data_IF_367578458186
#
_entry.id   IF_367578458186
#
_cell.length_a   1.000
_cell.length_b   1.000
_cell.length_c   1.000
_cell.angle_alpha   90.00
_cell.angle_beta   90.00
_cell.angle_gamma   90.00
#
_symmetry.space_group_name_H-M   'P 1'
#
loop_
_entity.id
_entity.type
_entity.pdbx_description
1 polymer ?
#
# COMPACT_ATOMS: atom_id res chain seq x y z
N UNK A 1 -14.92 -25.09 5.86
CA UNK A 1 -15.38 -23.42 5.55
C UNK A 1 -15.11 -22.42 6.44
N UNK A 2 -14.12 -21.35 6.07
CA UNK A 2 -13.99 -19.93 6.75
C UNK A 2 -14.78 -19.46 7.92
N UNK A 3 -14.81 -19.59 8.95
CA UNK A 3 -15.98 -19.01 9.78
C UNK A 3 -15.87 -17.37 10.09
N UNK A 4 -16.80 -16.73 10.27
CA UNK A 4 -16.87 -15.21 10.52
C UNK A 4 -15.30 -14.75 10.94
N UNK A 5 -15.89 -15.16 12.35
CA UNK A 5 -14.62 -15.20 13.62
C UNK A 5 -12.80 -15.54 13.32
N UNK A 6 -12.64 -16.18 12.55
CA UNK A 6 -11.39 -17.05 11.50
C UNK A 6 -11.02 -15.45 10.69
N UNK A 7 -11.67 -15.30 9.83
CA UNK A 7 -12.38 -14.22 9.07
C UNK A 7 -11.16 -12.56 9.75
N UNK A 8 -12.20 -12.53 10.60
CA UNK A 8 -11.96 -11.47 11.46
C UNK A 8 -10.63 -11.30 12.26
N UNK A 9 -10.20 -12.68 13.10
CA UNK A 9 -9.21 -12.57 13.72
C UNK A 9 -7.80 -12.63 12.12
N UNK A 10 -7.98 -13.18 11.23
CA UNK A 10 -6.90 -12.87 9.79
C UNK A 10 -6.30 -11.85 10.02
N UNK A 11 -7.34 -10.97 9.41
CA UNK A 11 -7.24 -9.20 9.24
C UNK A 11 -6.59 -9.05 10.60
N UNK A 12 -6.97 -8.92 11.99
CA UNK A 12 -6.73 -7.93 12.92
C UNK A 12 -4.84 -8.61 13.01
N UNK A 13 -4.65 -9.65 12.84
CA UNK A 13 -3.29 -10.10 13.35
C UNK A 13 -2.36 -9.66 12.15
N UNK A 14 -3.12 -9.62 10.88
CA UNK A 14 -2.17 -9.05 9.67
C UNK A 14 -2.34 -7.74 9.39
N UNK A 15 -3.13 -6.92 10.10
CA UNK A 15 -3.62 -5.14 10.54
C UNK A 15 -2.40 -5.03 11.64
N UNK A 16 -2.14 -5.23 12.64
CA UNK A 16 -1.02 -5.35 13.61
C UNK A 16 0.34 -5.41 13.60
N UNK A 17 0.22 -6.75 12.16
CA UNK A 17 1.74 -7.17 11.73
C UNK A 17 2.21 -5.73 10.17
N UNK A 18 0.96 -5.32 10.10
CA UNK A 18 1.21 -4.16 9.26
C UNK A 18 1.94 -2.69 9.82
N UNK A 19 0.90 -2.09 11.07
CA UNK A 19 1.63 -1.48 12.03
C UNK A 19 2.97 -1.32 12.19
N UNK A 20 3.66 -2.74 12.95
CA UNK A 20 4.66 -3.24 13.25
C UNK A 20 5.63 -3.19 12.34
N UNK A 21 5.20 -3.50 10.96
CA UNK A 21 5.83 -3.05 9.75
C UNK A 21 6.07 -1.92 9.21
N UNK A 22 5.58 -0.80 9.32
CA UNK A 22 5.57 0.77 8.90
C UNK A 22 6.20 1.16 9.63
N UNK A 23 5.73 0.91 11.45
CA UNK A 23 6.71 1.21 12.10
C UNK A 23 7.85 1.30 11.68
N UNK A 24 8.63 -0.16 11.89
CA UNK A 24 10.12 -0.53 11.72
C UNK A 24 9.96 0.39 10.08
N UNK A 25 9.69 0.62 9.41
CA UNK A 25 10.34 1.49 8.14
C UNK A 25 10.40 2.72 8.38
N UNK A 26 9.28 3.58 9.04
CA UNK A 26 9.62 4.90 9.66
C UNK A 26 10.70 4.52 10.48
N UNK A 27 11.20 3.87 11.05
CA UNK A 27 12.56 4.00 12.07
C UNK A 27 13.73 4.26 10.72
N UNK A 28 13.83 3.07 9.75
CA UNK A 28 14.54 2.99 8.76
C UNK A 28 14.73 3.90 8.04
N UNK A 29 13.43 4.87 7.64
CA UNK A 29 13.48 6.09 6.77
C UNK A 29 13.84 7.75 7.56
N UNK A 30 13.97 7.14 8.44
CA UNK A 30 14.26 8.37 9.65
C UNK A 30 15.37 9.31 9.29
N UNK A 31 17.02 8.75 9.02
CA UNK A 31 17.33 9.20 8.68
C UNK A 31 18.10 9.85 6.90
N UNK A 32 16.57 9.63 5.92
CA UNK A 32 16.80 10.79 4.67
C UNK A 32 16.64 11.62 5.02
N UNK A 33 16.94 12.75 4.48
CA UNK A 33 17.31 13.76 4.64
C UNK A 33 16.02 14.84 3.74
N UNK A 34 16.21 14.26 2.96
CA UNK A 34 15.05 14.79 1.50
C UNK A 34 13.44 13.83 2.14
N UNK A 35 12.98 15.09 2.99
CA UNK A 35 11.26 14.95 3.16
C UNK A 35 10.51 14.40 2.28
N UNK A 36 10.56 14.69 0.78
CA UNK A 36 9.87 14.48 -0.28
C UNK A 36 9.97 12.94 -0.79
N UNK A 37 11.22 12.71 -0.72
CA UNK A 37 11.27 11.14 -0.68
C UNK A 37 11.06 10.45 0.13
N UNK A 38 11.54 10.84 1.62
CA UNK A 38 11.02 9.84 2.80
C UNK A 38 9.47 9.74 2.85
N UNK A 39 9.00 10.69 2.77
CA UNK A 39 7.16 10.95 2.26
C UNK A 39 6.99 9.80 1.15
N UNK A 40 7.11 9.50 0.09
CA UNK A 40 6.91 8.49 -0.93
C UNK A 40 7.43 7.39 -0.25
N UNK A 41 8.44 7.04 -0.09
CA UNK A 41 9.02 5.52 0.44
C UNK A 41 7.68 5.17 1.53
N UNK A 42 7.53 5.84 2.53
CA UNK A 42 5.84 5.51 3.54
C UNK A 42 4.77 5.29 3.05
N UNK A 43 4.29 6.00 1.82
CA UNK A 43 3.49 5.68 1.24
C UNK A 43 3.25 4.58 0.75
N UNK A 44 4.36 3.93 -0.04
CA UNK A 44 4.31 3.19 -0.95
C UNK A 44 4.05 1.97 -0.11
N UNK A 45 5.29 1.98 0.82
CA UNK A 45 5.24 0.85 2.05
C UNK A 45 3.57 0.67 2.53
N UNK A 46 2.79 1.67 3.16
CA UNK A 46 1.53 1.71 3.90
C UNK A 46 0.75 1.17 2.60
N UNK A 47 0.64 1.82 1.17
CA UNK A 47 -0.47 1.35 0.40
C UNK A 47 -0.12 -0.41 0.19
N UNK A 48 1.35 -0.50 -0.01
CA UNK A 48 1.27 -2.19 -0.27
C UNK A 48 1.04 -3.06 0.46
N UNK A 49 1.09 -2.64 1.60
CA UNK A 49 0.84 -3.54 3.01
C UNK A 49 -0.47 -3.72 3.12
N UNK A 50 -1.48 -2.20 2.92
CA UNK A 50 -2.61 -1.92 3.32
C UNK A 50 -3.58 -2.49 1.96
N UNK A 51 -3.62 -2.39 1.35
CA UNK A 51 -4.26 -2.21 0.01
C UNK A 51 -4.93 -4.05 -0.33
N UNK A 52 -6.33 -3.96 0.42
CA UNK A 52 -7.02 -5.32 -0.17
C UNK A 52 -7.77 -5.56 -1.45
N UNK A 53 -7.36 -6.93 -1.94
CA UNK A 53 -8.35 -7.57 -3.22
C UNK A 53 -9.04 -8.81 -3.01
N UNK A 54 -10.09 -9.19 -3.81
CA UNK A 54 -10.47 -10.36 -3.10
C UNK A 54 -9.57 -11.44 -3.67
N UNK A 55 -9.97 -12.61 -2.71
CA UNK A 55 -9.11 -13.55 -1.93
C UNK A 55 -9.19 -14.46 -3.48
N UNK A 56 -10.14 -14.92 -4.37
CA UNK A 56 -10.46 -15.73 -5.37
C UNK A 56 -11.53 -14.77 -6.13
N UNK A 57 -11.65 -15.25 -7.33
CA UNK A 57 -13.40 -15.20 -8.23
C UNK A 57 -14.25 -15.40 -7.87
N UNK A 58 -14.91 -16.92 -6.92
CA UNK A 58 -16.01 -16.98 -6.43
C UNK A 58 -16.50 -16.60 -5.00
N UNK A 59 -15.72 -16.02 -4.42
CA UNK A 59 -15.75 -15.26 -3.19
C UNK A 59 -15.87 -14.32 -2.89
N UNK A 60 -16.56 -13.28 -2.06
CA UNK A 60 -16.25 -11.92 -1.69
C UNK A 60 -15.50 -11.69 -0.68
N UNK A 61 -14.43 -12.46 -0.18
CA UNK A 61 -13.28 -12.34 0.57
C UNK A 61 -12.69 -11.55 0.24
N UNK A 62 -12.07 -10.56 0.99
CA UNK A 62 -10.85 -10.15 0.57
C UNK A 62 -9.53 -10.61 1.42
N UNK A 63 -8.20 -9.80 0.82
CA UNK A 63 -7.25 -10.40 1.42
C UNK A 63 -6.46 -9.28 1.53
N UNK A 64 -5.29 -9.20 1.42
CA UNK A 64 -3.84 -8.08 1.35
C UNK A 64 -3.65 -8.30 0.11
N UNK A 65 -3.52 -7.19 -0.76
CA UNK A 65 -3.30 -7.66 -2.43
C UNK A 65 -2.19 -8.05 -2.86
N UNK A 66 -1.09 -7.83 -1.90
CA UNK A 66 0.08 -8.18 -1.93
C UNK A 66 0.60 -9.62 -1.78
N UNK A 67 -0.20 -10.01 -0.29
CA UNK A 67 -0.15 -11.21 -0.24
C UNK A 67 -0.86 -12.06 -1.52
N UNK A 68 -2.21 -12.10 -1.80
CA UNK A 68 -2.73 -12.81 -3.10
C UNK A 68 -1.91 -12.75 -4.10
N UNK A 69 -1.40 -11.65 -4.67
CA UNK A 69 -0.80 -11.23 -6.19
C UNK A 69 1.19 -12.43 -5.33
N UNK A 70 1.54 -12.15 -4.75
CA UNK A 70 2.64 -13.16 -4.28
C UNK A 70 2.36 -14.58 -4.83
N UNK A 71 1.08 -14.86 -3.20
CA UNK A 71 1.00 -16.49 -4.00
C UNK A 71 0.71 -17.14 -4.82
N UNK A 72 -0.36 -15.66 -5.30
CA UNK A 72 -0.98 -16.59 -7.05
C UNK A 72 0.21 -16.23 -7.69
N UNK A 73 1.40 -15.68 -7.62
CA UNK A 73 3.16 -15.50 -8.55
C UNK A 73 3.97 -16.36 -8.51
N UNK A 74 4.16 -17.35 -7.24
CA UNK A 74 4.78 -18.08 -6.77
C UNK A 74 4.16 -19.95 -6.93
N UNK A 75 2.79 -20.03 -6.78
CA UNK A 75 2.24 -21.24 -6.76
C UNK A 75 1.25 -21.48 -8.35
N UNK A 76 0.60 -20.64 -9.00
CA UNK A 76 -0.24 -20.49 -10.14
C UNK A 76 1.09 -19.85 -11.43
N UNK A 77 1.62 -19.42 -11.45
CA UNK A 77 2.78 -18.61 -12.02
C UNK A 77 2.60 -17.24 -12.31
N UNK A 78 3.66 -16.80 -13.16
CA UNK A 78 3.86 -15.26 -13.36
C UNK A 78 2.71 -14.98 -13.72
N UNK A 79 1.71 -15.62 -15.06
CA UNK A 79 0.31 -14.51 -15.01
C UNK A 79 -0.77 -14.04 -14.55
N UNK A 80 -0.54 -15.00 -13.26
CA UNK A 80 -1.65 -15.05 -12.26
C UNK A 80 -1.86 -13.62 -11.10
N UNK A 81 -0.25 -13.63 -11.09
CA UNK A 81 0.35 -12.56 -10.46
C UNK A 81 -0.63 -11.34 -10.89
N UNK A 82 -0.91 -10.91 -12.22
CA UNK A 82 -1.20 -9.70 -12.44
C UNK A 82 -3.26 -9.80 -12.08
N UNK A 83 -3.78 -10.39 -11.79
CA UNK A 83 -4.80 -10.21 -11.30
C UNK A 83 -4.97 -9.82 -9.73
N UNK A 84 -3.97 -10.25 -8.85
CA UNK A 84 -4.02 -9.37 -7.54
C UNK A 84 -3.10 -7.93 -7.90
N UNK A 85 -2.10 -8.04 -8.70
CA UNK A 85 -0.44 -7.13 -8.76
C UNK A 85 -1.31 -5.65 -9.46
N UNK A 86 -2.03 -5.83 -10.76
CA UNK A 86 -2.98 -5.07 -11.27
C UNK A 86 -3.33 -3.97 -10.20
N UNK A 87 -4.36 -4.48 -9.06
CA UNK A 87 -4.95 -2.95 -8.83
C UNK A 87 -3.94 -2.92 -7.24
N UNK A 88 -2.80 -3.60 -6.94
CA UNK A 88 -1.74 -3.24 -6.46
C UNK A 88 -1.09 -2.08 -6.10
N UNK A 89 -0.75 -2.44 -8.10
CA UNK A 89 0.23 -1.62 -8.61
C UNK A 89 -0.45 0.18 -9.37
N UNK A 90 -1.51 0.04 -9.33
CA UNK A 90 -3.08 0.68 -9.84
C UNK A 90 -2.69 1.81 -8.79
N UNK A 91 -3.19 1.22 -7.39
CA UNK A 91 -3.78 1.78 -6.22
C UNK A 91 -1.84 2.28 -5.93
N UNK A 92 -0.97 1.94 -5.89
CA UNK A 92 0.63 2.39 -5.75
C UNK A 92 0.55 3.59 -6.19
N UNK A 93 0.11 3.51 -7.83
CA UNK A 93 0.94 4.32 -8.77
C UNK A 93 -0.13 5.87 -8.70
N UNK A 94 -1.57 5.29 -8.35
CA UNK A 94 -2.60 6.65 -7.36
C UNK A 94 -1.82 7.34 -6.72
N UNK A 95 -1.64 6.47 -5.44
CA UNK A 95 -1.05 7.31 -4.33
C UNK A 95 0.27 7.90 -4.62
N UNK A 96 1.50 7.25 -5.21
CA UNK A 96 2.20 8.04 -5.30
C UNK A 96 2.33 9.50 -6.24
N UNK A 97 0.91 9.61 -7.46
CA UNK A 97 0.48 10.91 -8.47
C UNK A 97 -0.18 11.40 -7.47
N UNK A 98 -1.11 11.53 -6.41
CA UNK A 98 -1.66 11.75 -5.42
C UNK A 98 -0.73 13.29 -4.75
N UNK A 99 0.48 11.91 -3.67
CA UNK A 99 1.33 12.57 -3.25
C UNK A 99 2.08 13.70 -3.93
N UNK A 100 2.58 13.52 -5.54
CA UNK A 100 3.13 14.50 -5.95
C UNK A 100 2.55 15.81 -6.53
N UNK A 101 1.42 15.26 -6.64
CA UNK A 101 0.27 16.46 -6.75
C UNK A 101 -0.01 17.75 -5.81
N UNK A 102 -0.48 16.58 -4.38
CA UNK A 102 0.05 17.58 -3.20
C UNK A 102 1.10 18.42 -3.15
N UNK A 103 2.38 17.92 -3.08
CA UNK A 103 3.65 18.52 -3.21
C UNK A 103 3.29 19.89 -4.26
N UNK A 104 2.92 19.56 -5.09
CA UNK A 104 3.71 20.52 -6.37
C UNK A 104 2.34 21.76 -6.19
N UNK A 105 1.36 21.32 -5.48
CA UNK A 105 0.43 22.56 -5.09
C UNK A 105 0.77 23.32 -4.04
N UNK A 106 1.22 22.26 -2.72
CA UNK A 106 1.54 23.25 -1.86
C UNK A 106 3.01 23.92 -1.80
N UNK A 107 3.75 23.58 -3.04
CA UNK A 107 4.65 24.33 -3.23
C UNK A 107 4.30 25.82 -4.29
N UNK A 108 3.35 25.53 -4.86
CA UNK A 108 2.98 26.78 -5.78
C UNK A 108 2.37 27.62 -5.25
N UNK A 109 1.46 27.47 -4.25
CA UNK A 109 0.39 28.00 -2.98
C UNK A 109 1.96 28.98 -2.44
N UNK A 110 2.73 28.20 -1.63
CA UNK A 110 4.07 29.08 -1.10
C UNK A 110 4.32 29.90 -1.46
N UNK A 111 4.69 29.61 -3.31
CA UNK A 111 5.29 30.77 -4.04
C UNK A 111 4.52 31.96 -4.22
N UNK A 112 3.78 31.85 -4.00
CA UNK A 112 2.52 32.91 -4.63
C UNK A 112 2.32 33.60 -3.39
N UNK A 113 2.30 33.33 -2.21
CA UNK A 113 2.28 33.89 -0.56
C UNK A 113 3.65 34.90 -0.49
N UNK A 114 5.17 34.20 -1.10
CA UNK A 114 6.11 35.10 -1.24
C UNK A 114 6.37 35.84 -1.74
N UNK A 115 5.50 36.28 -2.91
CA UNK A 115 5.70 37.57 -4.04
C UNK A 115 4.42 38.41 -3.41
N UNK A 116 3.89 38.32 -2.36
CA UNK A 116 2.77 39.51 -1.53
C UNK A 116 3.38 40.30 -0.58
#
# INVERSE_FOLDING_TARGET
>A
MMTSAEYTYAWIYYIVGCFILIGCWWYLTRPIPWAEVRHVLRLIVAVVLLVPWYSNTQQDYLSPALLIAAVEALFDGADAFWRAGTPLLVATALAVSLSALAYTARWMIMRRRAAH
#
